data_IF_908279494177
#
_entry.id   IF_908279494177
#
_cell.length_a   1.000
_cell.length_b   1.000
_cell.length_c   1.000
_cell.angle_alpha   90.00
_cell.angle_beta   90.00
_cell.angle_gamma   90.00
#
_symmetry.space_group_name_H-M   'P 1'
#
loop_
_entity.id
_entity.type
_entity.pdbx_description
1 polymer ?
#
# COMPACT_ATOMS: atom_id res chain seq x y z
N UNK A 1 -6.83 1.56 13.64
CA UNK A 1 -5.82 2.40 12.71
C UNK A 1 -4.69 2.36 12.53
N UNK A 2 -3.73 1.41 13.62
CA UNK A 2 -2.34 1.07 13.85
C UNK A 2 -1.95 0.60 12.49
N UNK A 3 -2.07 -0.88 12.18
CA UNK A 3 -2.66 -1.49 11.08
C UNK A 3 -2.80 -0.87 9.84
N UNK A 4 -3.98 0.05 9.26
CA UNK A 4 -4.03 0.72 8.51
C UNK A 4 -2.70 1.38 7.91
N UNK A 5 -2.05 2.11 8.56
CA UNK A 5 -0.92 2.90 8.71
C UNK A 5 -0.16 2.14 8.53
N UNK A 6 0.24 1.27 8.81
CA UNK A 6 1.67 0.38 8.66
C UNK A 6 1.37 -0.36 7.00
N UNK A 7 0.34 -0.65 6.44
CA UNK A 7 -0.08 -0.88 5.28
C UNK A 7 0.32 -0.42 3.71
N UNK A 8 -0.51 1.11 4.71
CA UNK A 8 0.13 2.41 4.28
C UNK A 8 1.40 3.14 3.70
N UNK A 9 2.27 2.46 4.85
CA UNK A 9 3.81 2.45 4.67
C UNK A 9 4.06 1.42 4.10
N UNK A 10 3.99 0.29 4.13
CA UNK A 10 4.63 -0.41 3.23
C UNK A 10 4.23 -0.31 1.33
N UNK A 11 3.07 0.12 0.91
CA UNK A 11 2.47 1.07 0.04
C UNK A 11 3.44 2.25 -0.36
N UNK A 12 3.57 3.04 0.43
CA UNK A 12 4.93 4.22 0.15
C UNK A 12 6.18 3.64 0.26
N UNK A 13 6.38 2.41 0.47
CA UNK A 13 8.08 1.63 0.59
C UNK A 13 8.12 1.15 -1.10
N UNK A 14 7.11 0.42 -1.16
CA UNK A 14 6.86 0.08 -2.86
C UNK A 14 6.75 1.04 -3.61
N UNK A 15 5.98 2.04 -3.72
CA UNK A 15 6.26 3.39 -4.94
C UNK A 15 7.80 4.16 -4.90
N UNK A 16 8.60 3.93 -3.58
CA UNK A 16 9.83 4.45 -3.92
C UNK A 16 10.68 3.41 -4.33
N UNK A 17 10.65 2.26 -4.16
CA UNK A 17 11.12 0.95 -4.46
C UNK A 17 10.99 1.42 -6.46
N UNK A 18 9.82 1.22 -6.86
CA UNK A 18 9.65 1.14 -7.83
C UNK A 18 9.71 2.63 -8.76
N UNK A 19 10.24 3.33 -7.66
CA UNK A 19 10.71 5.04 -8.40
C UNK A 19 12.48 5.26 -8.55
N UNK A 20 13.04 4.15 -7.63
CA UNK A 20 14.66 4.23 -7.82
C UNK A 20 14.79 2.65 -8.74
N UNK A 21 14.41 1.94 -9.33
CA UNK A 21 14.91 0.78 -9.73
C UNK A 21 14.63 0.71 -11.01
N UNK A 22 16.24 0.67 -11.85
CA UNK A 22 16.07 0.79 -12.78
C UNK A 22 15.90 -0.50 -13.67
N UNK A 23 15.08 -1.81 -13.73
CA UNK A 23 14.46 -2.73 -14.16
C UNK A 23 12.73 -2.35 -14.30
N UNK A 24 12.64 -2.06 -15.80
CA UNK A 24 10.85 -1.80 -15.79
C UNK A 24 10.40 -2.94 -15.46
N UNK A 25 11.04 -3.86 -15.30
CA UNK A 25 9.74 -5.59 -14.55
C UNK A 25 9.55 -4.90 -13.55
N UNK A 26 10.35 -4.87 -12.47
CA UNK A 26 10.64 -4.89 -11.37
C UNK A 26 9.76 -3.46 -10.57
N UNK A 27 10.55 -2.20 -11.34
CA UNK A 27 9.32 -1.79 -11.50
C UNK A 27 7.26 -1.33 -10.84
N UNK A 28 7.55 -1.98 -12.83
CA UNK A 28 5.73 -2.53 -12.49
C UNK A 28 5.57 -3.40 -11.49
N UNK A 29 6.17 -4.36 -11.08
CA UNK A 29 5.38 -5.24 -10.21
C UNK A 29 5.76 -4.28 -8.90
N UNK A 30 6.20 -3.06 -8.32
CA UNK A 30 6.33 -2.60 -7.16
C UNK A 30 4.97 -1.73 -7.19
N UNK A 31 4.65 -1.38 -8.40
CA UNK A 31 3.76 -0.38 -8.83
C UNK A 31 2.73 -0.79 -8.01
N UNK A 32 2.49 -2.35 -8.81
CA UNK A 32 1.14 -3.14 -8.78
C UNK A 32 1.12 -3.68 -7.01
N UNK A 33 2.21 -3.84 -6.50
CA UNK A 33 2.09 -4.24 -4.72
C UNK A 33 1.42 -2.74 -4.12
N UNK A 34 2.39 -1.42 -4.50
CA UNK A 34 2.04 -0.59 -4.11
C UNK A 34 0.21 -0.25 -3.85
N UNK A 35 -0.26 -0.35 -5.10
CA UNK A 35 -1.13 -0.36 -5.17
C UNK A 35 -2.67 -1.27 -4.64
N UNK A 36 -1.99 -2.26 -4.27
CA UNK A 36 -2.65 -3.19 -3.85
C UNK A 36 -2.71 -3.12 -2.29
N UNK A 37 -1.34 -2.65 -1.67
CA UNK A 37 -1.43 -2.22 0.11
C UNK A 37 -2.39 -0.68 0.00
N UNK A 38 -2.37 0.32 -1.05
CA UNK A 38 -3.31 0.95 -0.88
C UNK A 38 -4.74 0.62 -0.62
N UNK A 39 -5.14 0.16 -1.33
CA UNK A 39 -6.39 -0.64 -1.10
C UNK A 39 -7.02 -1.65 -0.31
N UNK A 40 -5.63 -2.57 0.48
CA UNK A 40 -5.98 -3.12 1.48
C UNK A 40 -5.84 -2.38 2.71
N UNK A 41 -5.34 -1.13 3.02
CA UNK A 41 -5.22 -0.12 3.70
C UNK A 41 -6.76 0.59 3.99
N UNK A 42 -7.20 0.72 2.83
CA UNK A 42 -8.54 1.58 3.04
C UNK A 42 -9.57 0.90 2.89
N UNK A 43 -9.78 -0.62 2.54
CA UNK A 43 -10.55 -1.32 3.12
C UNK A 43 -10.81 -1.54 4.70
N UNK A 44 -9.45 -1.84 5.16
CA UNK A 44 -9.00 -1.51 6.69
C UNK A 44 -9.47 -0.70 7.24
N UNK A 45 -9.26 0.58 6.94
CA UNK A 45 -9.80 2.11 7.67
C UNK A 45 -11.44 1.57 7.38
N UNK A 46 -12.00 1.56 6.10
CA UNK A 46 -13.42 1.59 6.35
C UNK A 46 -13.98 0.72 7.20
N UNK A 47 -13.96 -0.79 6.98
CA UNK A 47 -13.75 -1.81 7.99
C UNK A 47 -14.17 -1.13 9.67
N UNK A 48 -12.78 -0.85 10.05
CA UNK A 48 -13.06 -0.35 11.30
C UNK A 48 -13.62 0.83 11.61
N UNK A 49 -13.83 1.83 10.15
CA UNK A 49 -14.77 3.20 10.61
C UNK A 49 -16.40 2.24 10.95
N UNK A 50 -16.69 1.63 10.53
CA UNK A 50 -18.03 0.25 10.60
C UNK A 50 -18.22 0.09 12.36
N UNK A 51 -17.32 -0.69 12.52
CA UNK A 51 -16.95 -1.51 13.68
C UNK A 51 -17.29 -0.05 14.93
N UNK A 52 -17.15 1.16 14.95
CA UNK A 52 -16.77 2.26 15.51
C UNK A 52 -18.40 2.85 15.79
N UNK A 53 -19.15 2.59 14.77
CA UNK A 53 -20.72 2.95 14.75
C UNK A 53 -21.05 2.35 15.64
#
# INVERSE_FOLDING_TARGET
>A
MKMAKAIRKQAQTAERVASTTADAIVANQMRSLARAFRSQADILKKKEKKKKK
#
